data_IF_501787769013
#
_entry.id   IF_501787769013
#
_cell.length_a   1.000
_cell.length_b   1.000
_cell.length_c   1.000
_cell.angle_alpha   90.00
_cell.angle_beta   90.00
_cell.angle_gamma   90.00
#
_symmetry.space_group_name_H-M   'P 1'
#
loop_
_entity.id
_entity.type
_entity.pdbx_description
1 polymer ?
#
# COMPACT_ATOMS: atom_id res chain seq x y z
N UNK A 1 -23.19 16.02 -60.22
CA UNK A 1 -21.96 14.65 -59.84
C UNK A 1 -22.22 15.16 -58.02
N UNK A 2 -22.81 14.15 -57.18
CA UNK A 2 -22.83 14.12 -55.45
C UNK A 2 -21.05 14.09 -54.98
N UNK A 3 -21.16 15.48 -53.93
CA UNK A 3 -19.69 15.31 -53.50
C UNK A 3 -20.18 14.25 -51.88
N UNK A 4 -18.99 13.49 -52.20
CA UNK A 4 -19.10 12.46 -50.59
C UNK A 4 -18.36 13.24 -49.51
N UNK A 5 -18.81 14.13 -48.61
CA UNK A 5 -17.99 14.14 -46.80
C UNK A 5 -17.62 13.29 -46.40
N UNK A 6 -16.24 12.92 -46.42
CA UNK A 6 -15.85 11.99 -45.59
C UNK A 6 -15.50 12.74 -43.99
N UNK A 7 -16.32 12.42 -42.98
CA UNK A 7 -16.45 13.26 -41.59
C UNK A 7 -15.61 11.79 -40.96
N UNK A 8 -13.61 12.18 -40.84
CA UNK A 8 -13.13 11.47 -39.85
C UNK A 8 -13.56 11.98 -38.70
N UNK A 9 -14.58 11.06 -37.74
CA UNK A 9 -14.64 10.98 -36.34
C UNK A 9 -13.13 10.75 -35.84
N UNK A 10 -12.81 11.85 -35.12
CA UNK A 10 -11.52 11.85 -34.25
C UNK A 10 -11.63 10.78 -32.87
N UNK A 11 -11.92 9.80 -32.59
CA UNK A 11 -12.59 9.46 -31.90
C UNK A 11 -11.16 9.52 -31.02
N UNK A 12 -11.13 10.47 -29.81
CA UNK A 12 -10.51 11.02 -28.36
C UNK A 12 -10.19 9.99 -28.07
N UNK A 13 -9.24 8.30 -27.72
CA UNK A 13 -9.24 8.15 -27.02
C UNK A 13 -9.17 8.60 -25.67
N UNK A 14 -10.30 8.28 -24.51
CA UNK A 14 -10.43 8.76 -23.22
C UNK A 14 -9.08 7.67 -22.62
N UNK A 15 -7.92 8.14 -22.21
CA UNK A 15 -6.55 7.08 -21.61
C UNK A 15 -7.53 7.15 -20.34
N UNK A 16 -7.63 5.81 -19.85
CA UNK A 16 -8.60 5.29 -18.85
C UNK A 16 -7.25 5.97 -17.57
N UNK A 17 -7.60 5.85 -16.29
CA UNK A 17 -7.22 6.66 -15.20
C UNK A 17 -6.87 5.61 -14.40
N UNK A 18 -6.13 4.72 -14.53
CA UNK A 18 -5.44 3.65 -13.97
C UNK A 18 -4.08 4.88 -13.32
N UNK A 19 -3.91 4.69 -12.44
CA UNK A 19 -2.44 5.33 -12.33
C UNK A 19 -1.51 4.98 -13.09
N UNK A 20 -0.69 5.87 -13.94
CA UNK A 20 0.32 5.31 -14.57
C UNK A 20 1.15 4.17 -14.01
N UNK A 21 1.19 4.74 -13.14
CA UNK A 21 2.37 3.99 -12.15
C UNK A 21 2.08 3.72 -10.66
N UNK A 22 0.94 2.64 -11.07
CA UNK A 22 0.14 1.95 -9.78
C UNK A 22 -0.58 2.60 -8.66
N UNK A 23 -1.00 1.43 -7.52
CA UNK A 23 -2.19 2.20 -6.86
C UNK A 23 -1.00 3.56 -5.63
N UNK A 24 -1.36 4.18 -5.20
CA UNK A 24 -0.44 5.35 -4.83
C UNK A 24 -0.74 4.51 -3.44
N UNK A 25 -1.22 3.40 -2.54
CA UNK A 25 -1.16 3.21 -1.62
C UNK A 25 -0.80 1.78 -1.32
N UNK A 26 -0.39 1.84 0.41
CA UNK A 26 -0.15 0.01 0.81
C UNK A 26 -1.38 -0.17 1.36
N UNK A 27 -2.50 0.20 1.84
CA UNK A 27 -3.76 -1.08 2.71
C UNK A 27 -4.87 -0.08 1.78
N UNK A 28 -5.27 -1.59 1.45
CA UNK A 28 -6.96 -1.87 1.08
C UNK A 28 -7.82 -1.59 2.36
N UNK A 29 -8.19 -0.60 2.57
CA UNK A 29 -9.32 -0.14 3.49
C UNK A 29 -10.38 0.54 2.51
N UNK A 30 -11.35 0.17 2.81
CA UNK A 30 -12.46 1.16 1.66
C UNK A 30 -12.21 2.61 1.72
N UNK A 31 -12.28 3.74 3.04
CA UNK A 31 -11.53 4.79 2.74
C UNK A 31 -10.52 5.07 1.71
N UNK A 32 -9.93 4.53 1.76
CA UNK A 32 -8.14 4.47 1.78
C UNK A 32 -8.06 4.50 0.14
N UNK A 33 -8.97 3.57 -0.11
CA UNK A 33 -9.19 3.70 -1.59
C UNK A 33 -10.14 4.43 -2.43
N UNK A 34 -11.11 4.25 -1.58
CA UNK A 34 -12.24 5.18 -2.43
C UNK A 34 -11.92 6.88 -2.31
N UNK A 35 -11.06 7.22 -1.08
CA UNK A 35 -10.11 8.56 -0.95
C UNK A 35 -9.18 8.76 -2.54
N UNK A 36 -8.79 7.63 -2.97
CA UNK A 36 -8.11 7.78 -3.94
C UNK A 36 -8.61 7.79 -5.36
N UNK A 37 -9.61 7.43 -5.42
CA UNK A 37 -10.51 6.81 -6.24
C UNK A 37 -11.83 8.35 -6.75
N UNK A 38 -11.66 8.86 -5.41
CA UNK A 38 -13.06 9.44 -5.62
C UNK A 38 -14.48 9.25 -5.75
N UNK A 39 -14.47 7.72 -5.64
CA UNK A 39 -15.40 6.77 -5.95
C UNK A 39 -16.03 6.04 -5.23
N UNK A 40 -16.68 5.46 -4.91
CA UNK A 40 -17.28 4.26 -3.86
C UNK A 40 -16.79 2.90 -4.35
N UNK A 41 -16.93 2.04 -3.32
CA UNK A 41 -16.22 0.77 -3.63
C UNK A 41 -18.03 0.35 -4.91
N UNK A 42 -17.52 -0.59 -6.19
CA UNK A 42 -18.58 -1.34 -7.09
C UNK A 42 -18.36 -3.23 -6.60
N UNK A 43 -19.02 -3.41 -7.57
CA UNK A 43 -18.81 -4.74 -7.42
C UNK A 43 -18.77 -5.14 -8.89
N UNK A 44 -17.63 -6.15 -9.14
CA UNK A 44 -16.71 -6.45 -10.07
C UNK A 44 -17.33 -8.23 -10.35
N UNK A 45 -17.97 -8.61 -9.63
CA UNK A 45 -17.95 -9.95 -9.27
C UNK A 45 -17.03 -10.97 -9.23
N UNK A 46 -15.36 -10.63 -8.44
CA UNK A 46 -14.71 -10.79 -8.40
C UNK A 46 -14.44 -11.67 -7.09
N UNK A 47 -13.59 -12.99 -6.53
CA UNK A 47 -13.46 -13.77 -6.04
C UNK A 47 -12.03 -14.37 -5.40
N UNK A 48 -11.43 -14.49 -4.63
CA UNK A 48 -10.23 -15.44 -4.44
C UNK A 48 -10.17 -16.44 -4.58
N UNK A 49 -9.20 -17.62 -5.29
CA UNK A 49 -9.31 -19.02 -5.34
C UNK A 49 -7.79 -19.35 -4.68
N UNK A 50 -7.93 -20.04 -3.61
CA UNK A 50 -6.66 -19.75 -2.91
C UNK A 50 -6.20 -21.17 -2.38
N UNK A 51 -4.64 -21.46 -1.95
CA UNK A 51 -4.74 -22.92 -1.44
C UNK A 51 -5.20 -22.64 0.17
N UNK A 52 -5.11 -23.99 0.49
CA UNK A 52 -5.93 -24.27 2.07
C UNK A 52 -4.65 -23.52 2.75
N UNK A 53 -3.98 -24.28 2.50
CA UNK A 53 -2.08 -23.91 3.88
C UNK A 53 -1.10 -23.60 3.14
N UNK A 54 -0.20 -23.16 3.79
CA UNK A 54 1.20 -22.91 3.02
C UNK A 54 2.33 -23.38 4.33
N UNK A 55 3.39 -23.82 3.57
CA UNK A 55 4.85 -24.09 4.48
C UNK A 55 5.61 -22.72 4.65
N UNK A 56 6.10 -22.30 5.67
CA UNK A 56 6.92 -21.39 6.41
C UNK A 56 8.21 -21.46 4.87
N UNK A 57 8.61 -20.41 4.44
CA UNK A 57 10.00 -20.44 3.54
C UNK A 57 9.72 -21.56 2.38
N UNK A 58 8.75 -21.98 2.38
CA UNK A 58 8.34 -23.29 1.04
C UNK A 58 7.91 -22.70 -0.11
N UNK A 59 7.83 -23.46 -0.99
CA UNK A 59 7.72 -23.17 -2.49
C UNK A 59 6.69 -21.60 -2.73
N UNK A 60 7.07 -21.16 -3.65
CA UNK A 60 5.24 -20.46 -3.93
C UNK A 60 4.48 -21.22 -4.71
N UNK A 61 2.86 -20.63 -3.73
CA UNK A 61 1.88 -21.15 -4.06
C UNK A 61 0.64 -19.58 -5.22
N UNK A 62 0.26 -20.24 -5.78
CA UNK A 62 -0.62 -19.58 -6.26
C UNK A 62 -1.86 -18.72 -5.61
N UNK A 63 -1.91 -17.88 -5.90
CA UNK A 63 -2.97 -16.45 -5.96
C UNK A 63 -3.75 -15.95 -6.70
N UNK A 64 -4.78 -16.86 -6.57
CA UNK A 64 -5.73 -16.57 -8.20
C UNK A 64 -7.15 -15.78 -7.79
N UNK A 65 -7.43 -14.45 -8.24
CA UNK A 65 -8.51 -13.87 -8.96
C UNK A 65 -9.56 -14.40 -10.08
N UNK A 66 -10.65 -14.57 -9.23
CA UNK A 66 -11.72 -15.24 -10.43
C UNK A 66 -12.70 -14.46 -10.32
N UNK A 67 -13.67 -14.40 -11.45
CA UNK A 67 -15.18 -14.29 -11.85
C UNK A 67 -16.05 -15.21 -10.78
N UNK A 68 -16.73 -14.78 -9.74
CA UNK A 68 -17.61 -15.49 -9.30
C UNK A 68 -18.58 -16.33 -9.79
N UNK A 69 -19.46 -15.77 -11.21
CA UNK A 69 -20.25 -16.52 -11.92
C UNK A 69 -19.30 -17.40 -12.68
N UNK A 70 -18.05 -17.69 -13.19
CA UNK A 70 -17.04 -17.93 -14.32
C UNK A 70 -17.21 -17.21 -15.29
N UNK A 71 -16.87 -16.08 -15.63
CA UNK A 71 -17.43 -15.14 -16.81
C UNK A 71 -15.86 -14.96 -16.38
N UNK A 72 -15.31 -13.63 -17.76
CA UNK A 72 -14.21 -13.05 -17.95
C UNK A 72 -14.27 -11.67 -17.89
N UNK A 73 -13.35 -11.41 -16.30
CA UNK A 73 -13.67 -10.20 -16.02
C UNK A 73 -12.63 -9.29 -15.87
N UNK A 74 -11.98 -8.35 -17.41
CA UNK A 74 -11.43 -7.37 -17.23
C UNK A 74 -10.72 -6.38 -16.58
N UNK A 75 -9.82 -6.16 -16.32
CA UNK A 75 -9.16 -5.03 -15.54
C UNK A 75 -7.82 -4.67 -15.78
N UNK A 76 -7.77 -3.09 -14.84
CA UNK A 76 -6.36 -2.36 -15.35
C UNK A 76 -5.52 -2.06 -14.08
N UNK A 77 -6.13 -2.50 -12.85
CA UNK A 77 -5.15 -2.21 -11.63
C UNK A 77 -5.84 -2.86 -10.37
N UNK A 78 -4.32 -3.60 -9.90
CA UNK A 78 -4.12 -4.01 -8.57
C UNK A 78 -3.56 -3.74 -7.78
N UNK A 79 -3.63 -4.05 -6.48
CA UNK A 79 -3.12 -3.90 -5.61
C UNK A 79 -3.00 -4.81 -4.68
N UNK A 80 -2.18 -6.01 -4.17
CA UNK A 80 -2.43 -7.08 -3.06
C UNK A 80 -1.07 -7.20 -2.60
N UNK A 81 -1.23 -7.85 -1.28
CA UNK A 81 -0.33 -7.68 0.03
C UNK A 81 -0.85 -9.01 0.58
N UNK A 82 0.08 -9.98 1.74
CA UNK A 82 -0.29 -10.75 3.06
C UNK A 82 -0.11 -9.67 4.04
N UNK A 83 -1.29 -10.29 4.64
CA UNK A 83 -1.27 -9.51 6.65
C UNK A 83 -0.98 -10.76 7.49
N UNK A 84 -0.38 -11.25 8.60
CA UNK A 84 -0.49 -12.07 9.59
C UNK A 84 -1.73 -11.68 10.06
N UNK A 85 -2.04 -13.12 10.39
CA UNK A 85 -3.69 -13.46 11.54
C UNK A 85 -4.44 -13.31 10.35
N UNK A 86 -5.71 -13.39 10.99
CA UNK A 86 -7.04 -13.42 10.36
C UNK A 86 -7.84 -12.56 10.28
N UNK A 87 -7.39 -11.49 10.51
CA UNK A 87 -7.87 -10.00 10.25
C UNK A 87 -8.06 -9.96 9.14
N UNK A 88 -9.31 -9.38 8.37
CA UNK A 88 -9.38 -8.52 7.07
C UNK A 88 -8.76 -7.23 7.06
N UNK A 89 -8.10 -6.42 6.25
CA UNK A 89 -8.54 -4.86 6.16
C UNK A 89 -9.37 -4.43 5.71
N UNK A 90 -9.92 -5.01 4.46
CA UNK A 90 -11.37 -4.58 4.44
C UNK A 90 -11.94 -4.64 5.36
N UNK A 91 -12.43 -5.44 6.62
CA UNK A 91 -13.24 -5.29 7.94
C UNK A 91 -13.02 -3.97 8.47
N UNK A 92 -11.98 -3.33 8.01
CA UNK A 92 -11.56 -1.89 8.86
C UNK A 92 -12.29 -1.14 8.41
N UNK A 93 -13.12 0.02 9.35
CA UNK A 93 -14.77 0.96 8.58
C UNK A 93 -14.04 1.79 7.71
N UNK A 94 -14.84 1.46 6.46
CA UNK A 94 -15.02 2.73 5.63
C UNK A 94 -15.30 3.86 6.16
N UNK A 95 -13.63 5.14 6.33
CA UNK A 95 -14.41 6.72 6.91
C UNK A 95 -15.22 7.21 5.41
N UNK A 96 -16.55 8.02 5.75
CA UNK A 96 -17.18 8.52 4.14
C UNK A 96 -16.04 9.26 3.33
N UNK A 97 -16.61 9.07 1.88
CA UNK A 97 -15.85 10.15 0.90
C UNK A 97 -15.66 11.42 1.62
N UNK A 98 -14.79 12.11 1.39
CA UNK A 98 -14.95 13.50 1.72
C UNK A 98 -14.38 14.35 3.32
N UNK A 99 -14.61 12.69 4.22
CA UNK A 99 -14.02 13.58 5.30
C UNK A 99 -12.23 13.54 5.35
N UNK A 100 -11.95 15.26 5.95
CA UNK A 100 -11.15 15.66 5.66
C UNK A 100 -9.76 14.96 7.04
N UNK A 101 -8.46 14.30 6.86
CA UNK A 101 -7.71 13.74 7.97
C UNK A 101 -8.64 12.26 8.04
N UNK A 102 -8.68 11.71 7.15
CA UNK A 102 -9.28 9.92 7.36
C UNK A 102 -8.22 9.76 8.06
N UNK A 103 -8.36 9.37 9.66
CA UNK A 103 -6.73 9.67 10.03
C UNK A 103 -6.45 7.87 10.03
N UNK A 104 -5.03 7.86 9.20
CA UNK A 104 -4.41 6.41 8.56
C UNK A 104 -5.29 5.02 9.22
N UNK A 105 -6.56 5.01 8.81
CA UNK A 105 -7.62 4.31 8.86
C UNK A 105 -7.31 2.92 8.54
N UNK A 106 -7.32 2.09 10.14
CA UNK A 106 -6.84 0.31 10.28
C UNK A 106 -5.81 0.03 9.58
N UNK A 107 -5.94 -1.24 9.54
CA UNK A 107 -4.78 -2.26 8.32
C UNK A 107 -4.13 -2.56 9.27
N UNK A 108 -3.75 -3.70 8.82
CA UNK A 108 -2.74 -4.47 9.77
C UNK A 108 -1.03 -3.97 9.26
N UNK A 109 -0.45 -3.63 10.01
CA UNK A 109 0.72 -2.39 9.80
C UNK A 109 2.23 -3.59 9.30
N UNK A 110 1.77 -5.04 9.15
CA UNK A 110 2.84 -5.83 8.42
C UNK A 110 2.17 -6.31 7.58
N UNK A 111 3.19 -6.72 6.39
CA UNK A 111 3.25 -7.07 5.00
C UNK A 111 4.18 -8.26 5.24
N UNK A 112 3.73 -9.89 5.00
CA UNK A 112 4.79 -10.77 4.72
C UNK A 112 4.79 -11.69 3.47
N UNK A 113 5.72 -12.56 3.33
CA UNK A 113 6.42 -13.27 2.40
C UNK A 113 6.25 -12.06 1.45
N UNK A 114 6.63 -12.50 -0.05
CA UNK A 114 6.85 -11.94 -1.74
C UNK A 114 6.53 -12.61 -2.76
N UNK A 115 5.74 -11.63 -3.65
CA UNK A 115 5.22 -12.10 -4.75
C UNK A 115 6.03 -12.00 -5.64
N UNK A 116 6.21 -13.22 -6.59
CA UNK A 116 6.88 -13.69 -7.53
C UNK A 116 6.44 -13.75 -9.14
N UNK A 117 7.47 -13.42 -9.75
CA UNK A 117 7.26 -13.20 -11.26
C UNK A 117 6.01 -12.00 -11.64
N UNK A 118 6.85 -10.82 -11.24
CA UNK A 118 6.33 -9.82 -11.03
C UNK A 118 6.06 -9.39 -12.43
N UNK A 119 7.71 -8.79 -13.32
CA UNK A 119 7.41 -8.43 -14.61
C UNK A 119 6.78 -8.89 -15.85
N UNK A 120 6.66 -10.18 -15.60
CA UNK A 120 5.64 -11.09 -16.82
C UNK A 120 4.57 -10.97 -16.67
N UNK A 121 3.67 -10.12 -15.81
CA UNK A 121 2.40 -9.89 -15.56
C UNK A 121 1.92 -8.17 -15.58
N UNK A 122 3.61 -7.51 -15.75
CA UNK A 122 3.44 -6.09 -15.64
C UNK A 122 2.80 -5.88 -14.44
N UNK A 123 3.53 -6.11 -13.27
CA UNK A 123 3.18 -6.17 -11.79
C UNK A 123 4.83 -5.54 -11.43
N UNK A 124 4.86 -4.72 -10.30
CA UNK A 124 5.82 -4.35 -9.68
C UNK A 124 5.91 -4.17 -7.88
N UNK A 125 6.77 -4.58 -7.03
CA UNK A 125 6.80 -4.15 -6.29
C UNK A 125 6.30 -2.91 -5.76
N UNK A 126 5.96 -2.32 -4.94
CA UNK A 126 5.25 -1.08 -4.42
C UNK A 126 6.26 -0.13 -3.19
N UNK A 127 6.43 0.76 -3.59
CA UNK A 127 8.04 1.54 -2.80
C UNK A 127 7.46 1.75 -1.90
N UNK A 128 8.74 1.64 -1.15
CA UNK A 128 9.29 1.54 0.76
C UNK A 128 8.46 2.97 0.78
N UNK A 129 9.06 3.82 -0.03
CA UNK A 129 8.19 5.18 0.65
C UNK A 129 6.20 5.34 0.86
N UNK A 130 6.20 4.96 0.21
CA UNK A 130 4.49 4.68 -0.10
C UNK A 130 4.50 4.19 1.00
N UNK A 131 4.88 2.37 1.27
CA UNK A 131 4.39 1.83 2.56
C UNK A 131 5.07 2.91 3.76
N UNK A 132 6.16 3.08 4.06
CA UNK A 132 6.33 3.62 5.17
C UNK A 132 5.38 5.23 5.65
N UNK A 133 5.00 6.29 4.46
CA UNK A 133 4.67 7.12 5.05
C UNK A 133 2.78 6.57 5.60
N UNK A 134 2.03 4.86 5.17
CA UNK A 134 1.24 4.34 5.71
C UNK A 134 1.48 3.77 7.09
N UNK A 135 2.45 3.37 7.46
CA UNK A 135 2.88 3.25 8.58
C UNK A 135 3.02 1.21 8.37
N UNK A 136 3.30 1.31 7.22
CA UNK A 136 3.40 -0.22 6.76
C UNK A 136 4.73 -0.51 6.43
N UNK A 137 4.93 -1.99 7.73
CA UNK A 137 6.19 -2.81 7.53
C UNK A 137 6.25 -3.65 5.94
N UNK A 138 7.25 -3.79 5.39
CA UNK A 138 7.31 -4.93 4.39
C UNK A 138 8.48 -5.70 4.79
N UNK A 139 7.66 -6.99 4.99
CA UNK A 139 9.27 -8.30 5.36
C UNK A 139 10.04 -8.60 4.06
N UNK A 140 9.43 -7.33 2.68
CA UNK A 140 10.28 -8.29 1.49
C UNK A 140 9.87 -7.00 0.92
N UNK A 141 10.51 -6.09 -0.57
CA UNK A 141 10.33 -5.52 -0.90
C UNK A 141 9.18 -5.57 -1.57
N UNK A 142 8.73 -7.10 -2.33
CA UNK A 142 7.34 -7.15 -2.91
C UNK A 142 6.62 -7.82 -2.63
N UNK A 143 6.72 -7.97 -0.92
CA UNK A 143 5.67 -7.80 -0.11
C UNK A 143 4.17 -7.32 -0.27
N UNK A 144 4.71 -5.88 -1.09
CA UNK A 144 3.29 -5.23 -1.88
C UNK A 144 3.35 -5.40 -3.10
N UNK A 145 2.19 -5.47 -3.86
CA UNK A 145 2.87 -5.50 -5.42
C UNK A 145 1.79 -4.41 -6.11
N UNK A 146 1.95 -3.72 -7.12
CA UNK A 146 0.89 -3.30 -7.92
C UNK A 146 1.06 -2.77 -9.44
N UNK A 147 0.05 -2.78 -10.08
CA UNK A 147 0.65 -2.71 -11.85
C UNK A 147 1.54 -1.62 -11.71
N UNK A 148 2.49 -2.05 -13.09
CA UNK A 148 3.55 -0.93 -13.58
C UNK A 148 3.08 0.07 -14.36
N UNK A 149 2.20 -0.52 -15.14
CA UNK A 149 1.18 0.23 -15.88
C UNK A 149 -0.46 -0.47 -15.91
N UNK A 150 -1.11 0.67 -16.57
CA UNK A 150 -2.48 -0.10 -16.56
C UNK A 150 -2.31 -1.41 -17.50
N UNK A 151 -2.92 -2.48 -16.51
CA UNK A 151 -3.16 -3.64 -17.06
C UNK A 151 -4.29 -4.37 -17.91
N UNK A 152 -4.20 -4.84 -19.09
CA UNK A 152 -4.95 -5.61 -19.97
C UNK A 152 -5.05 -6.98 -19.22
N UNK A 153 -5.22 -6.90 -18.54
CA UNK A 153 -5.57 -8.52 -17.77
C UNK A 153 -7.15 -9.26 -17.68
N UNK A 154 -7.30 -9.82 -17.38
CA UNK A 154 -8.62 -10.53 -17.15
C UNK A 154 -8.97 -12.21 -16.60
N UNK A 155 -9.67 -12.43 -16.23
CA UNK A 155 -9.92 -13.72 -14.92
C UNK A 155 -10.26 -14.59 -15.64
N UNK A 156 -9.21 -15.83 -15.35
CA UNK A 156 -8.59 -15.72 -14.10
C UNK A 156 -7.61 -15.45 -14.38
N UNK A 157 -6.81 -14.67 -13.13
CA UNK A 157 -5.32 -13.79 -13.08
C UNK A 157 -4.53 -14.48 -11.66
N UNK A 158 -3.60 -15.26 -12.27
CA UNK A 158 -3.03 -15.83 -11.08
C UNK A 158 -1.48 -15.17 -10.52
N UNK A 159 -1.27 -14.51 -9.24
CA UNK A 159 -0.44 -14.69 -8.91
C UNK A 159 0.66 -15.31 -8.10
N UNK A 160 1.77 -15.99 -7.87
CA UNK A 160 2.70 -16.62 -6.97
C UNK A 160 3.20 -16.12 -6.22
N UNK A 161 3.05 -16.43 -4.64
CA UNK A 161 3.22 -15.71 -3.37
C UNK A 161 4.50 -16.77 -2.71
N UNK A 162 5.95 -16.55 -2.57
CA UNK A 162 6.34 -16.92 -1.88
C UNK A 162 6.13 -16.99 -0.09
N UNK A 163 5.59 -17.88 0.60
CA UNK A 163 5.85 -17.80 1.84
C UNK A 163 6.85 -17.07 2.87
N UNK A 164 6.83 -16.31 3.98
CA UNK A 164 7.87 -16.08 4.81
C UNK A 164 8.47 -17.37 5.01
N UNK A 165 9.54 -16.79 5.57
CA UNK A 165 10.82 -18.36 6.56
C UNK A 165 10.29 -18.55 7.19
N UNK A 166 9.81 -17.86 8.13
CA UNK A 166 9.30 -17.67 9.23
C UNK A 166 7.81 -18.01 9.57
N UNK A 167 7.37 -18.69 10.56
CA UNK A 167 6.14 -19.27 10.60
C UNK A 167 5.39 -17.96 10.94
N UNK A 168 4.41 -17.22 10.12
CA UNK A 168 3.25 -16.21 10.56
C UNK A 168 2.28 -16.37 10.80
N UNK A 169 1.93 -17.51 11.10
CA UNK A 169 0.49 -18.23 11.57
C UNK A 169 -0.65 -18.04 10.44
N UNK A 170 -2.12 -17.91 10.54
CA UNK A 170 -2.72 -17.80 9.81
C UNK A 170 -2.72 -16.65 9.05
N UNK A 171 -2.33 -16.63 7.76
CA UNK A 171 -2.44 -15.36 6.65
C UNK A 171 -3.64 -15.05 5.82
N UNK A 172 -3.99 -14.02 5.49
CA UNK A 172 -4.82 -13.21 4.89
C UNK A 172 -4.67 -12.75 3.69
N UNK A 173 -5.14 -12.57 2.80
CA UNK A 173 -5.17 -12.19 1.08
C UNK A 173 -5.77 -11.39 1.46
N UNK A 174 -5.16 -10.06 1.44
CA UNK A 174 -5.64 -8.85 1.11
C UNK A 174 -5.82 -8.61 -0.78
N UNK A 175 -6.73 -7.87 -1.68
CA UNK A 175 -6.43 -7.41 -2.16
C UNK A 175 -7.60 -6.70 -3.28
N UNK A 176 -7.09 -5.34 -3.85
CA UNK A 176 -8.14 -4.75 -4.79
C UNK A 176 -7.79 -4.41 -6.40
N UNK A 177 -8.66 -4.62 -6.76
CA UNK A 177 -8.60 -4.52 -8.44
C UNK A 177 -9.59 -3.32 -9.23
N UNK A 178 -9.15 -2.42 -9.95
CA UNK A 178 -10.20 -1.63 -10.75
C UNK A 178 -10.02 -2.02 -11.91
N UNK A 179 -11.64 -1.94 -12.70
CA UNK A 179 -11.74 -2.33 -14.24
C UNK A 179 -11.10 -1.09 -14.75
N UNK A 180 -10.65 -0.16 -15.01
CA UNK A 180 -10.01 1.14 -15.61
C UNK A 180 -10.44 2.00 -16.24
N UNK A 181 -11.74 1.31 -16.43
CA UNK A 181 -12.77 2.24 -17.41
C UNK A 181 -13.19 3.82 -16.49
N UNK A 182 -13.51 5.01 -17.45
CA UNK A 182 -13.59 6.09 -17.17
C UNK A 182 -14.53 6.37 -15.87
N UNK A 183 -15.83 5.22 -15.53
CA UNK A 183 -16.70 5.28 -14.60
C UNK A 183 -16.26 3.85 -13.46
N UNK A 184 -15.21 4.27 -13.11
CA UNK A 184 -14.40 2.20 -12.83
C UNK A 184 -15.23 2.09 -11.26
N UNK A 185 -16.24 1.24 -10.87
CA UNK A 185 -16.24 0.35 -10.34
C UNK A 185 -14.64 -0.28 -10.08
N UNK A 186 -14.08 0.07 -8.68
CA UNK A 186 -12.95 -0.71 -8.21
C UNK A 186 -13.74 -1.46 -7.14
N UNK A 187 -13.29 -2.77 -7.01
CA UNK A 187 -13.56 -3.62 -5.89
C UNK A 187 -12.59 -4.44 -5.14
N UNK A 188 -12.44 -4.29 -3.56
CA UNK A 188 -11.90 -4.84 -2.50
C UNK A 188 -12.31 -6.08 -2.93
N UNK A 189 -11.57 -7.30 -3.49
CA UNK A 189 -11.98 -8.54 -3.94
C UNK A 189 -11.88 -9.37 -2.22
N UNK A 190 -13.40 -9.75 -1.69
CA UNK A 190 -13.48 -10.68 -0.44
C UNK A 190 -11.87 -11.58 0.01
N UNK A 191 -11.49 -11.07 1.16
CA UNK A 191 -10.10 -11.44 1.52
C UNK A 191 -10.50 -12.98 1.93
N UNK A 192 -9.32 -13.87 1.54
CA UNK A 192 -9.50 -15.12 1.88
C UNK A 192 -8.16 -15.27 2.95
N UNK A 193 -8.48 -16.83 3.49
CA UNK A 193 -7.31 -16.76 4.43
C UNK A 193 -6.49 -18.02 3.64
N UNK A 194 -4.82 -18.88 4.24
CA UNK A 194 -4.06 -19.81 4.18
C UNK A 194 -3.31 -20.05 5.55
N UNK A 195 -3.80 -21.20 6.00
CA UNK A 195 -2.91 -21.60 7.33
C UNK A 195 -1.50 -21.71 6.96
N UNK A 196 -1.20 -21.64 7.96
CA UNK A 196 0.18 -22.23 8.20
C UNK A 196 0.44 -23.94 8.59
N UNK A 197 1.04 -24.57 8.19
CA UNK A 197 1.22 -26.01 8.62
C UNK A 197 2.38 -26.03 9.56
N UNK A 198 3.00 -25.11 9.95
CA UNK A 198 3.81 -25.29 11.05
C UNK A 198 2.50 -24.84 12.10
N UNK A 199 1.79 -24.39 12.11
CA UNK A 199 0.77 -24.40 12.91
C UNK A 199 -0.05 -25.50 13.57
N UNK A 200 -0.39 -26.09 12.61
CA UNK A 200 -1.00 -27.77 12.72
C UNK A 200 -0.14 -28.59 13.45
N UNK A 201 0.15 -28.04 14.88
CA UNK A 201 0.84 -29.16 15.93
C UNK A 201 -0.44 -30.11 15.77
N UNK A 202 -0.33 -31.49 15.66
CA UNK A 202 -0.74 -32.87 15.65
C UNK A 202 -1.81 -32.21 17.23
N UNK A 203 -2.92 -32.61 16.87
CA UNK A 203 -4.28 -32.71 17.88
C UNK A 203 -3.72 -33.19 19.25
N UNK A 204 -2.85 -33.39 20.15
CA UNK A 204 -2.52 -33.52 21.56
C UNK A 204 -4.04 -34.38 21.96
N UNK A 205 -3.82 -35.57 21.55
CA UNK A 205 -5.02 -36.61 22.56
C UNK A 205 -5.32 -35.90 23.70
N UNK A 206 -6.34 -35.07 24.32
CA UNK A 206 -7.02 -34.68 25.71
C UNK A 206 -6.39 -35.61 26.73
N UNK A 207 -5.62 -35.17 27.23
CA UNK A 207 -5.21 -36.32 28.49
C UNK A 207 -6.40 -35.84 29.50
N UNK A 208 -6.67 -37.02 29.65
CA UNK A 208 -7.44 -37.09 31.21
C UNK A 208 -7.49 -35.92 32.18
N UNK A 209 -8.29 -35.33 32.55
CA UNK A 209 -8.00 -34.33 34.15
C UNK A 209 -7.56 -35.30 35.35
N UNK A 210 -6.17 -34.92 35.64
CA UNK A 210 -5.93 -35.02 36.86
C UNK A 210 -6.75 -34.78 38.25
N UNK A 211 -7.45 -35.43 39.15
CA UNK A 211 -8.35 -34.93 40.03
C UNK A 211 -7.84 -33.80 41.45
N UNK A 212 -8.53 -33.09 41.66
CA UNK A 212 -7.53 -32.46 42.25
C UNK A 212 -7.53 -32.82 43.47
N UNK A 213 -6.07 -32.57 43.85
CA UNK A 213 -5.66 -32.88 45.84
C UNK A 213 -6.61 -32.32 46.61
N UNK A 214 -6.98 -33.52 47.94
CA UNK A 214 -8.21 -32.63 49.02
C UNK A 214 -6.99 -31.38 49.74
N UNK A 215 -7.64 -30.91 50.11
CA UNK A 215 -7.06 -29.44 51.31
C UNK A 215 -6.89 -30.25 52.37
N UNK A 216 -5.37 -30.16 53.23
CA UNK A 216 -5.29 -30.34 54.69
C UNK A 216 -5.73 -29.35 55.73
N UNK A 217 -6.81 -30.16 56.72
CA UNK A 217 -6.97 -29.45 57.61
C UNK A 217 -6.09 -28.96 58.77
N UNK A 218 -5.80 -27.72 59.25
CA UNK A 218 -4.91 -26.73 60.17
C UNK A 218 -5.24 -27.61 61.79
N UNK A 219 -4.29 -28.40 62.28
CA UNK A 219 -4.57 -29.05 63.74
C UNK A 219 -3.50 -27.77 64.52
N UNK A 220 -4.04 -27.11 65.48
CA UNK A 220 -3.27 -26.34 66.33
C UNK A 220 -2.31 -26.93 67.69
N UNK A 221 -1.75 -26.12 68.07
CA UNK A 221 -1.04 -25.89 69.21
C UNK A 221 0.16 -26.67 69.38
N UNK A 222 1.29 -26.62 70.06
CA UNK A 222 1.57 -26.20 71.84
C UNK A 222 3.06 -25.76 71.97
N UNK A 223 2.68 -24.56 73.00
CA UNK A 223 3.85 -24.08 73.59
C UNK A 223 5.33 -24.79 74.17
N UNK A 224 6.41 -24.16 73.51
CA UNK A 224 7.91 -24.54 74.08
C UNK A 224 8.41 -22.97 74.74
N UNK A 225 8.68 -22.95 75.60
CA UNK A 225 9.56 -21.45 75.84
C UNK A 225 11.30 -22.07 76.00
N UNK A 226 12.04 -21.56 75.52
CA UNK A 226 13.72 -21.33 76.11
C UNK A 226 14.39 -19.72 75.73
N UNK A 227 13.52 -18.72 76.62
CA UNK A 227 15.35 -17.79 76.59
C UNK A 227 16.60 -17.82 76.29
N UNK A 228 16.99 -16.43 75.75
CA UNK A 228 18.17 -15.77 75.69
C UNK A 228 18.78 -15.08 75.08
N UNK A 229 18.87 -13.92 75.26
CA UNK A 229 19.70 -13.16 74.58
C UNK A 229 19.30 -11.25 74.47
N UNK A 230 19.74 -10.95 75.58
CA UNK A 230 20.08 -9.37 75.63
C UNK A 230 20.91 -8.93 75.28
N UNK A 231 21.02 -8.02 73.93
CA UNK A 231 22.61 -7.47 73.21
C UNK A 231 21.90 -6.79 71.73
N UNK A 232 22.12 -5.77 71.95
CA UNK A 232 22.19 -5.18 70.61
C UNK A 232 21.03 -4.13 69.78
N UNK A 233 20.15 -3.46 70.62
CA UNK A 233 19.18 -2.90 70.33
C UNK A 233 19.34 -1.33 69.75
N UNK A 234 20.74 -1.02 69.55
CA UNK A 234 21.30 0.31 69.20
C UNK A 234 21.97 0.52 67.32
N UNK A 235 22.45 -0.45 67.39
CA UNK A 235 22.31 -0.88 65.89
C UNK A 235 21.71 -1.18 64.59
N UNK A 236 20.39 -1.48 64.94
CA UNK A 236 19.27 -1.81 64.23
C UNK A 236 18.47 -0.12 63.72
N UNK A 237 18.61 0.40 64.62
CA UNK A 237 17.51 1.78 64.35
C UNK A 237 18.26 2.56 62.96
N UNK A 238 19.73 2.98 63.04
CA UNK A 238 20.72 3.24 62.54
C UNK A 238 20.72 2.55 60.94
N UNK A 239 20.85 1.35 60.85
CA UNK A 239 20.66 0.25 59.41
C UNK A 239 19.41 0.88 59.19
N UNK A 240 18.30 0.81 59.57
CA UNK A 240 16.71 1.20 59.04
C UNK A 240 16.49 2.44 58.55
N UNK A 241 16.89 3.44 59.00
CA UNK A 241 17.19 4.88 58.88
C UNK A 241 17.69 4.98 57.35
N UNK A 242 19.10 4.56 57.29
CA UNK A 242 20.03 4.74 56.19
C UNK A 242 19.39 3.66 54.51
N UNK A 243 18.32 2.77 55.01
CA UNK A 243 18.15 1.75 54.15
C UNK A 243 16.29 2.60 53.74
N UNK A 244 16.25 3.37 54.44
CA UNK A 244 14.87 3.92 53.93
C UNK A 244 15.27 5.33 53.62
N UNK A 245 16.28 6.19 53.44
CA UNK A 245 17.18 7.21 53.05
C UNK A 245 17.58 6.63 51.52
N UNK A 246 17.94 5.84 51.60
CA UNK A 246 18.52 5.22 49.91
C UNK A 246 17.39 4.61 49.11
N UNK A 247 16.07 4.03 49.74
CA UNK A 247 14.71 3.87 49.29
C UNK A 247 14.04 5.06 48.38
N UNK A 248 13.91 6.13 49.40
CA UNK A 248 13.65 7.69 48.63
C UNK A 248 14.79 8.29 47.97
N UNK A 249 15.90 8.09 48.09
CA UNK A 249 16.87 8.34 46.66
C UNK A 249 16.55 7.65 45.34
N UNK A 250 16.28 6.55 45.48
CA UNK A 250 15.96 5.43 44.38
C UNK A 250 14.99 5.27 43.62
N UNK A 251 13.92 6.16 44.46
CA UNK A 251 12.61 6.39 44.10
C UNK A 251 12.49 7.70 43.08
N UNK A 252 13.60 8.75 43.82
CA UNK A 252 13.67 9.90 43.43
C UNK A 252 14.18 10.07 42.32
N UNK A 253 15.31 9.09 41.83
CA UNK A 253 16.01 8.88 40.61
C UNK A 253 15.01 7.63 39.37
N UNK A 254 14.29 6.98 39.91
CA UNK A 254 13.53 6.47 39.11
C UNK A 254 12.62 7.40 38.70
N UNK A 255 11.89 8.38 39.04
CA UNK A 255 10.87 9.45 38.55
C UNK A 255 11.48 10.54 37.76
N UNK A 256 12.80 10.89 37.96
CA UNK A 256 13.64 11.53 37.09
C UNK A 256 14.07 10.99 35.86
N UNK A 257 13.75 9.66 35.55
CA UNK A 257 14.07 8.81 34.53
C UNK A 257 13.11 8.28 33.86
N UNK A 258 11.59 8.41 34.39
CA UNK A 258 10.89 8.19 33.39
C UNK A 258 10.39 9.61 33.10
N UNK A 259 10.67 10.83 33.78
CA UNK A 259 10.26 12.07 33.35
C UNK A 259 11.14 12.29 31.72
N UNK A 260 12.36 12.11 32.14
CA UNK A 260 13.39 11.97 31.07
C UNK A 260 13.02 11.39 29.94
N UNK A 261 12.37 10.30 30.08
CA UNK A 261 12.22 9.41 29.07
C UNK A 261 10.72 10.28 28.43
N UNK A 262 9.92 10.00 29.02
CA UNK A 262 8.76 10.83 28.53
C UNK A 262 8.98 12.08 27.74
N UNK A 263 9.88 12.74 28.35
CA UNK A 263 10.37 14.10 27.38
C UNK A 263 11.09 13.55 26.06
N UNK A 264 11.74 12.74 26.12
CA UNK A 264 12.22 12.32 25.10
C UNK A 264 11.71 12.04 23.67
N UNK A 265 10.59 11.31 24.32
CA UNK A 265 9.46 10.24 23.51
C UNK A 265 8.64 11.03 22.50
N UNK A 266 8.88 12.67 23.15
CA UNK A 266 7.55 13.69 22.70
C UNK A 266 8.58 14.54 21.95
N UNK A 267 10.17 14.69 22.41
CA UNK A 267 10.71 15.53 21.29
C UNK A 267 10.82 14.52 19.86
N UNK A 268 10.75 13.15 19.93
CA UNK A 268 11.13 12.31 18.63
C UNK A 268 9.54 12.35 18.13
N UNK A 269 8.45 12.34 19.06
CA UNK A 269 7.33 12.51 17.81
C UNK A 269 7.43 13.57 17.33
N UNK A 270 7.76 14.82 17.62
CA UNK A 270 8.37 15.92 17.16
C UNK A 270 8.93 16.49 16.15
N UNK A 271 10.04 15.59 16.29
CA UNK A 271 11.06 15.30 15.11
C UNK A 271 9.88 14.58 13.76
N UNK A 272 9.51 13.37 14.54
CA UNK A 272 8.92 12.69 12.87
C UNK A 272 8.18 13.21 11.97
N UNK A 273 7.05 14.36 12.92
CA UNK A 273 5.98 15.55 12.21
C UNK A 273 6.42 16.24 11.74
N UNK A 274 7.43 16.70 11.98
CA UNK A 274 8.73 17.83 11.02
C UNK A 274 9.16 17.47 10.08
N UNK A 275 9.91 16.08 9.79
CA UNK A 275 10.49 15.26 8.89
C UNK A 275 9.47 15.37 8.48
N UNK A 276 8.07 14.87 8.17
CA UNK A 276 7.21 14.46 7.69
C UNK A 276 6.45 15.06 7.02
N UNK A 277 6.33 16.36 7.15
CA UNK A 277 5.71 17.74 7.11
C UNK A 277 6.55 18.77 5.54
N UNK A 278 7.98 18.17 6.30
CA UNK A 278 9.17 18.64 5.32
C UNK A 278 9.35 17.81 3.62
N UNK A 279 9.00 16.93 3.66
CA UNK A 279 9.21 15.76 2.98
C UNK A 279 7.26 15.88 2.17
N UNK A 280 6.76 16.43 2.55
CA UNK A 280 5.28 16.35 1.69
C UNK A 280 5.36 17.67 1.60
N UNK A 281 5.97 18.55 2.00
CA UNK A 281 6.16 20.29 1.09
C UNK A 281 7.40 19.95 -0.18
N UNK A 282 8.15 19.23 -0.17
CA UNK A 282 9.52 18.97 -1.53
C UNK A 282 9.07 17.94 -1.90
N UNK A 283 7.70 16.87 -1.88
CA UNK A 283 6.88 16.77 -3.00
C UNK A 283 5.85 17.15 -3.72
N UNK A 284 5.10 17.91 -2.74
CA UNK A 284 4.32 18.71 -3.50
C UNK A 284 4.74 19.73 -4.99
N UNK A 285 6.40 20.52 -4.03
CA UNK A 285 6.97 21.44 -5.13
C UNK A 285 7.42 20.60 -6.00
N UNK A 286 7.79 19.74 -5.72
CA UNK A 286 8.45 18.59 -7.31
C UNK A 286 7.24 18.37 -8.29
N UNK A 287 5.83 18.39 -7.89
CA UNK A 287 4.63 17.49 -8.17
C UNK A 287 4.69 18.82 -9.51
N UNK A 288 4.86 20.07 -9.15
CA UNK A 288 4.40 21.21 -9.45
C UNK A 288 5.12 21.90 -10.29
N UNK A 289 6.65 21.24 -10.14
CA UNK A 289 7.71 21.69 -11.22
C UNK A 289 7.80 20.42 -12.34
N UNK A 290 7.08 19.56 -12.28
CA UNK A 290 6.65 18.44 -13.08
C UNK A 290 5.78 18.77 -14.17
N UNK A 291 4.48 19.51 -13.17
CA UNK A 291 3.43 19.84 -14.29
C UNK A 291 3.75 21.10 -14.97
N UNK A 292 4.44 21.79 -14.63
CA UNK A 292 4.88 23.16 -15.27
C UNK A 292 5.93 22.66 -16.53
N UNK A 293 6.75 21.67 -16.67
CA UNK A 293 7.59 21.30 -17.21
C UNK A 293 6.72 20.62 -18.37
N UNK A 294 5.89 20.07 -17.86
CA UNK A 294 4.37 18.99 -18.70
C UNK A 294 4.15 20.18 -19.78
N UNK A 295 3.65 21.20 -19.01
CA UNK A 295 2.81 22.69 -19.84
C UNK A 295 3.65 23.03 -20.65
N UNK A 296 5.21 23.51 -20.75
CA UNK A 296 6.01 24.08 -21.51
C UNK A 296 6.04 22.81 -22.42
N UNK A 297 6.48 21.94 -22.57
CA UNK A 297 6.40 20.98 -23.13
C UNK A 297 5.34 20.48 -24.66
N UNK A 298 4.48 20.99 -23.82
CA UNK A 298 3.38 21.32 -24.57
C UNK A 298 3.06 22.65 -25.69
N UNK A 299 3.39 23.54 -25.18
CA UNK A 299 3.47 24.84 -25.50
C UNK A 299 4.32 24.82 -26.69
N UNK A 300 5.59 23.88 -26.47
CA UNK A 300 6.93 23.93 -27.43
C UNK A 300 6.46 22.91 -28.63
N UNK A 301 5.82 22.03 -28.21
CA UNK A 301 4.66 20.87 -29.52
C UNK A 301 3.51 21.83 -30.36
N UNK A 302 3.30 22.36 -29.56
CA UNK A 302 1.92 23.44 -30.42
C UNK A 302 2.75 24.57 -31.27
N UNK A 303 3.94 25.20 -30.52
CA UNK A 303 4.39 26.33 -31.60
C UNK A 303 5.26 25.48 -32.47
N UNK A 304 5.79 24.11 -32.60
CA UNK A 304 6.70 23.59 -33.37
C UNK A 304 5.73 23.75 -34.64
N UNK A 305 4.94 22.89 -34.33
CA UNK A 305 3.05 22.53 -35.08
C UNK A 305 2.99 23.66 -36.07
N UNK A 306 2.77 24.65 -35.70
CA UNK A 306 2.65 26.12 -36.21
C UNK A 306 3.54 26.59 -37.26
N UNK A 307 4.96 26.33 -36.44
CA UNK A 307 5.91 27.39 -37.61
C UNK A 307 5.97 25.93 -38.49
N UNK A 308 5.93 24.29 -38.53
CA UNK A 308 5.83 23.77 -39.84
C UNK A 308 4.95 23.85 -40.51
N UNK A 309 3.37 23.93 -40.15
CA UNK A 309 1.96 24.81 -40.67
C UNK A 309 2.88 26.41 -41.53
N UNK A 310 3.88 27.08 -41.47
CA UNK A 310 3.72 28.02 -41.92
C UNK A 310 4.87 27.85 -43.08
N UNK A 311 5.97 26.65 -42.50
CA UNK A 311 6.94 26.54 -43.49
C UNK A 311 6.06 25.84 -44.93
N UNK A 312 5.11 25.11 -44.60
CA UNK A 312 4.49 24.44 -45.72
C UNK A 312 3.38 25.13 -46.22
N UNK A 313 2.86 26.11 -45.58
CA UNK A 313 2.42 27.58 -46.29
C UNK A 313 2.74 28.19 -47.47
N UNK A 314 4.19 28.48 -47.48
CA UNK A 314 5.14 29.24 -47.60
C UNK A 314 5.82 28.86 -48.76
N UNK A 315 5.92 27.49 -48.55
CA UNK A 315 6.23 26.38 -49.92
C UNK A 315 5.27 26.33 -51.06
N UNK A 316 4.11 25.99 -50.33
CA UNK A 316 2.85 26.02 -51.65
C UNK A 316 2.58 27.33 -52.16
N UNK A 317 2.87 28.34 -51.57
CA UNK A 317 3.07 29.72 -52.83
C UNK A 317 3.86 29.79 -53.56
N UNK A 318 5.16 29.49 -53.00
CA UNK A 318 6.17 29.47 -53.76
C UNK A 318 6.17 28.78 -55.28
N UNK A 319 5.38 27.76 -54.92
CA UNK A 319 5.28 26.71 -56.10
C UNK A 319 4.16 26.95 -56.73
N UNK A 320 2.90 27.89 -56.38
CA UNK A 320 1.96 28.44 -57.62
C UNK A 320 2.39 29.31 -58.07
N UNK A 321 3.28 30.36 -57.81
CA UNK A 321 4.08 31.62 -58.54
C UNK A 321 5.25 31.26 -58.98
N UNK A 322 5.74 30.01 -59.11
CA UNK A 322 6.58 28.89 -60.10
C UNK A 322 5.80 28.40 -60.99
N UNK A 323 4.44 28.24 -60.98
CA UNK A 323 3.59 27.46 -62.09
C UNK A 323 2.80 28.62 -62.85
N UNK A 324 2.68 29.92 -62.15
CA UNK A 324 2.22 31.14 -62.77
C UNK A 324 3.42 31.71 -63.80
N UNK A 325 4.55 31.30 -63.35
CA UNK A 325 5.32 32.40 -64.45
C UNK A 325 5.85 30.79 -65.10
N UNK A 326 5.76 29.92 -65.07
CA UNK A 326 6.26 28.80 -66.27
C UNK A 326 4.92 29.07 -67.51
N UNK A 327 3.61 29.15 -66.89
CA UNK A 327 2.60 29.33 -67.54
C UNK A 327 2.82 30.56 -68.47
N UNK A 328 2.95 31.54 -67.77
CA UNK A 328 3.13 33.20 -68.45
C UNK A 328 4.51 32.96 -69.68
N UNK A 329 5.22 32.33 -69.25
CA UNK A 329 6.92 31.99 -70.17
C UNK A 329 6.40 30.96 -71.24
N UNK A 330 5.51 29.94 -71.20
CA UNK A 330 5.03 29.24 -72.29
C UNK A 330 3.76 30.26 -73.17
N UNK A 331 3.25 30.80 -72.38
CA UNK A 331 2.28 31.79 -73.64
C UNK A 331 2.77 32.97 -73.97
N UNK A 332 3.72 33.48 -73.85
CA UNK A 332 5.22 34.65 -74.84
C UNK A 332 5.79 33.65 -75.77
N UNK A 333 6.11 32.75 -75.46
CA UNK A 333 6.99 31.61 -76.39
C UNK A 333 5.44 30.93 -77.54
N UNK A 334 4.64 31.34 -77.12
CA UNK A 334 3.49 30.90 -78.11
C UNK A 334 3.32 32.21 -79.03
N UNK A 335 2.99 33.07 -78.32
CA UNK A 335 3.24 34.79 -78.80
C UNK A 335 4.05 35.44 -80.14
N UNK A 336 5.12 34.50 -79.39
CA UNK A 336 6.35 34.64 -80.31
C UNK A 336 6.95 33.91 -81.59
N UNK A 337 5.73 32.70 -81.66
CA UNK A 337 5.61 31.38 -83.40
C UNK A 337 4.65 31.84 -83.66
#
# INVERSE_FOLDING_TARGET
MQLIQSISLLTLAVSTIAFPNGAPRCKITESIIAAGHKLQQGNLGLVLQLPATYTPGGAAIPITVAAANGGAVSFAGVLAYMTPGTVMDSSFTAVPVGTVNVPNAGGIKQHVGSFTNLGAQNLRAQTPAVCTSQNVANDNDASTITHSQPLTAQTPFTIMWTPPANDAGPVTVNMVISSGSSRSPWQIVPSGQIQSTAGAGAATPANPATPAAPATPATGANNGNTQAGNGNNAAASAAAKAAEEKAKEAAKQAEDKAKQAKENAEREKEQKAQQGAEQAKQAAEKAKQEAERAKQAKENEERAKADKARQDAERAKQEQEAKEKAEKAKAERKQRR
#
